data_IF_366459327826
#
_entry.id   IF_366459327826
#
_cell.length_a   1.000
_cell.length_b   1.000
_cell.length_c   1.000
_cell.angle_alpha   90.00
_cell.angle_beta   90.00
_cell.angle_gamma   90.00
#
_symmetry.space_group_name_H-M   'P 1'
#
loop_
_entity.id
_entity.type
_entity.pdbx_description
1 polymer ?
#
# COMPACT_ATOMS: atom_id res chain seq x y z
N UNK A 1 38.31 36.58 -45.60
CA UNK A 1 37.77 37.69 -44.60
C UNK A 1 36.45 36.95 -44.29
N UNK A 2 36.18 37.05 -43.69
CA UNK A 2 34.51 36.09 -43.29
C UNK A 2 33.50 35.52 -44.40
N UNK A 3 33.15 34.47 -44.09
CA UNK A 3 31.85 33.22 -44.39
C UNK A 3 31.07 32.82 -43.12
N UNK A 4 30.24 34.01 -42.07
CA UNK A 4 29.41 33.55 -41.66
C UNK A 4 28.53 32.51 -42.08
N UNK A 5 28.57 31.25 -41.23
CA UNK A 5 27.31 30.56 -41.01
C UNK A 5 26.41 30.76 -40.07
N UNK A 6 25.12 31.36 -39.92
CA UNK A 6 24.13 31.35 -39.12
C UNK A 6 23.65 30.14 -38.69
N UNK A 7 24.05 28.87 -37.81
CA UNK A 7 23.74 28.11 -37.15
C UNK A 7 22.37 28.05 -36.42
N UNK A 8 21.23 28.20 -37.23
CA UNK A 8 20.30 27.70 -36.33
C UNK A 8 20.08 26.82 -35.24
N UNK A 9 20.28 26.90 -33.89
CA UNK A 9 20.30 26.26 -32.97
C UNK A 9 18.92 25.80 -32.97
N UNK A 10 18.34 24.56 -33.52
CA UNK A 10 17.02 24.05 -33.21
C UNK A 10 17.11 23.35 -31.67
N UNK A 11 16.48 24.05 -30.51
CA UNK A 11 15.95 23.61 -29.16
C UNK A 11 15.22 22.27 -29.05
N UNK A 12 15.64 21.04 -29.06
CA UNK A 12 14.25 19.73 -29.50
C UNK A 12 13.78 19.83 -27.74
N UNK A 13 13.15 20.76 -27.46
CA UNK A 13 12.48 20.46 -26.35
C UNK A 13 11.61 18.87 -26.14
N UNK A 14 12.13 17.93 -25.19
CA UNK A 14 11.66 16.64 -24.91
C UNK A 14 10.84 16.93 -24.03
N UNK A 15 9.49 16.84 -24.57
CA UNK A 15 8.05 16.98 -23.30
C UNK A 15 8.27 15.42 -22.29
N UNK A 16 8.70 15.54 -21.44
CA UNK A 16 8.69 14.37 -20.60
C UNK A 16 7.01 14.30 -19.85
N UNK A 17 6.50 13.44 -20.24
CA UNK A 17 5.10 13.32 -19.73
C UNK A 17 5.02 12.32 -18.64
N UNK A 18 5.31 12.56 -17.46
CA UNK A 18 5.19 12.08 -16.20
C UNK A 18 4.02 11.61 -15.96
N UNK A 19 3.58 10.62 -16.73
CA UNK A 19 2.15 9.49 -15.98
C UNK A 19 1.81 8.77 -14.75
N UNK A 20 0.70 9.18 -14.39
CA UNK A 20 0.94 8.75 -12.76
C UNK A 20 0.80 7.25 -13.01
N UNK A 21 1.25 6.29 -12.78
CA UNK A 21 1.22 4.89 -12.52
C UNK A 21 0.26 5.18 -11.23
N UNK A 22 -0.87 4.89 -11.09
CA UNK A 22 -1.49 4.17 -9.76
C UNK A 22 -0.79 2.74 -9.44
N UNK A 23 -0.14 2.93 -8.55
CA UNK A 23 0.49 2.00 -8.00
C UNK A 23 -0.71 0.42 -7.61
N UNK A 24 -1.07 -0.31 -8.12
CA UNK A 24 -1.81 -1.31 -7.35
C UNK A 24 -1.15 -1.40 -6.38
N UNK A 25 -1.51 -1.42 -5.18
CA UNK A 25 -0.63 -2.13 -3.75
C UNK A 25 -0.47 -3.77 -4.00
N UNK A 26 0.22 -4.20 -4.21
CA UNK A 26 0.74 -6.01 -4.16
C UNK A 26 0.00 -6.36 -3.22
N UNK A 27 -0.48 -7.64 -3.66
CA UNK A 27 -1.36 -8.54 -3.12
C UNK A 27 -0.28 -8.56 -1.56
N UNK A 28 -1.02 -8.63 -0.35
CA UNK A 28 -0.27 -8.89 0.95
C UNK A 28 0.31 -10.08 0.79
N UNK A 29 -0.33 -11.70 0.02
CA UNK A 29 0.16 -12.62 0.08
C UNK A 29 1.40 -12.29 -0.70
N UNK A 30 1.72 -11.73 -1.89
CA UNK A 30 2.69 -11.70 -2.89
C UNK A 30 3.81 -10.46 -2.17
N UNK A 31 3.48 -9.86 -1.46
CA UNK A 31 4.66 -9.10 -0.50
C UNK A 31 5.20 -9.56 0.76
N UNK A 32 4.79 -10.63 1.75
CA UNK A 32 5.34 -11.06 2.77
C UNK A 32 5.02 -12.81 2.42
N UNK A 33 4.48 -13.17 1.73
CA UNK A 33 4.15 -14.88 1.29
C UNK A 33 3.09 -15.41 2.22
N UNK A 34 2.85 -16.42 1.86
CA UNK A 34 1.16 -17.41 2.23
C UNK A 34 1.10 -17.41 3.96
N UNK A 35 2.15 -17.55 4.20
CA UNK A 35 2.22 -18.02 6.04
C UNK A 35 1.52 -16.38 6.68
N UNK A 36 2.62 -15.47 6.16
CA UNK A 36 2.67 -14.12 6.83
C UNK A 36 1.62 -13.51 6.71
N UNK A 37 1.09 -13.48 5.38
CA UNK A 37 -0.29 -13.28 5.09
C UNK A 37 -1.71 -13.78 5.43
N UNK A 38 -1.58 -15.08 5.90
CA UNK A 38 -2.42 -15.25 6.41
C UNK A 38 -2.75 -14.92 8.14
N UNK A 39 -1.82 -15.40 8.58
CA UNK A 39 -1.72 -14.88 9.73
C UNK A 39 -2.17 -13.17 10.31
N UNK A 40 -1.75 -12.66 9.27
CA UNK A 40 -2.60 -10.97 9.05
C UNK A 40 -3.84 -11.13 8.78
N UNK A 41 -4.34 -12.22 8.15
CA UNK A 41 -5.89 -11.97 7.65
C UNK A 41 -6.56 -12.88 8.84
N UNK A 42 -5.89 -13.41 9.47
CA UNK A 42 -6.70 -14.33 10.76
C UNK A 42 -6.69 -13.28 11.90
N UNK A 43 -5.75 -12.43 12.11
CA UNK A 43 -5.47 -11.28 13.42
C UNK A 43 -6.52 -10.59 12.93
N UNK A 44 -6.40 -10.26 11.64
CA UNK A 44 -7.85 -8.85 11.47
C UNK A 44 -8.94 -9.60 10.98
N UNK A 45 -9.48 -10.55 11.08
CA UNK A 45 -10.83 -11.73 11.36
C UNK A 45 -10.87 -11.72 13.12
N UNK A 46 -10.25 -11.37 13.66
CA UNK A 46 -10.82 -11.64 14.82
C UNK A 46 -10.55 -10.47 15.90
N UNK A 47 -10.22 -9.25 15.26
CA UNK A 47 -10.70 -7.73 16.14
C UNK A 47 -11.79 -7.33 14.95
N UNK A 48 -11.98 -7.48 13.54
CA UNK A 48 -12.69 -6.09 12.85
C UNK A 48 -14.54 -6.85 13.62
N UNK A 49 -14.99 -5.76 13.67
CA UNK A 49 -16.52 -5.66 13.41
C UNK A 49 -17.49 -5.73 12.59
N UNK A 50 -16.94 -5.61 11.45
CA UNK A 50 -17.21 -5.21 10.15
C UNK A 50 -17.74 -6.25 9.84
N UNK A 51 -18.95 -6.61 9.18
CA UNK A 51 -19.92 -7.49 8.26
C UNK A 51 -18.58 -7.92 6.89
N UNK A 52 -17.87 -7.58 6.18
CA UNK A 52 -17.03 -7.17 4.82
C UNK A 52 -16.04 -6.37 5.17
N UNK A 53 -15.26 -6.99 6.34
CA UNK A 53 -13.89 -6.02 6.26
C UNK A 53 -13.09 -6.43 5.18
N UNK A 54 -11.83 -5.42 5.21
CA UNK A 54 -10.55 -6.10 4.38
C UNK A 54 -9.59 -7.09 4.47
N UNK A 55 -9.93 -7.82 5.64
CA UNK A 55 -9.03 -9.07 5.88
C UNK A 55 -9.29 -10.29 4.74
N UNK A 56 -8.33 -9.60 4.01
CA UNK A 56 -7.95 -10.85 2.69
C UNK A 56 -6.58 -10.83 2.05
N UNK A 57 -5.85 -11.72 1.81
CA UNK A 57 -4.90 -11.67 1.43
C UNK A 57 -4.33 -11.23 0.26
N UNK A 58 -5.31 -11.25 -0.56
CA UNK A 58 -5.16 -10.34 -2.12
C UNK A 58 -5.26 -9.02 -1.90
N UNK A 59 -5.72 -8.37 -1.03
CA UNK A 59 -5.31 -7.27 -0.84
C UNK A 59 -3.74 -6.69 0.02
N UNK A 60 -3.63 -5.45 -0.13
CA UNK A 60 -2.60 -4.92 0.33
C UNK A 60 -2.36 -5.03 1.94
N UNK A 61 -1.07 -5.39 2.52
CA UNK A 61 -0.71 -5.62 3.88
C UNK A 61 -0.88 -4.33 4.49
N UNK A 62 -0.94 -3.27 4.00
CA UNK A 62 -0.84 -2.06 4.96
C UNK A 62 -2.73 -2.06 4.68
N UNK A 63 -3.83 -2.45 3.99
CA UNK A 63 -4.96 -2.11 4.32
C UNK A 63 -5.67 -3.29 5.41
N UNK A 64 -4.60 -4.56 5.49
CA UNK A 64 -5.08 -5.69 6.57
C UNK A 64 -4.92 -4.69 7.74
N UNK A 65 -3.24 -4.26 8.04
CA UNK A 65 -2.66 -3.93 9.06
C UNK A 65 -3.43 -2.80 10.01
N UNK A 66 -3.97 -1.36 8.95
CA UNK A 66 -4.89 -0.74 9.37
C UNK A 66 -6.18 -0.93 10.39
N UNK A 67 -6.80 -2.17 9.42
CA UNK A 67 -7.93 -2.27 9.90
C UNK A 67 -7.50 -3.45 11.49
N UNK A 68 -6.87 -3.85 11.32
CA UNK A 68 -6.43 -4.29 12.72
C UNK A 68 -6.27 -3.38 13.72
N UNK A 69 -5.64 -1.98 13.40
CA UNK A 69 -4.73 -1.34 14.12
C UNK A 69 -6.21 -0.90 14.96
N UNK A 70 -6.80 0.03 13.98
CA UNK A 70 -8.34 0.58 14.11
C UNK A 70 -9.27 -0.49 15.34
N UNK A 71 -9.37 -1.53 14.54
CA UNK A 71 -10.14 -2.35 15.44
C UNK A 71 -9.84 -3.05 16.86
N UNK A 72 -8.12 -3.10 16.90
CA UNK A 72 -8.16 -3.01 18.44
C UNK A 72 -8.18 -1.96 19.30
N UNK A 73 -8.29 -0.90 18.87
CA UNK A 73 -8.55 0.44 19.27
C UNK A 73 -9.83 0.28 20.16
N UNK A 74 -10.47 -0.67 19.90
CA UNK A 74 -12.11 -0.59 20.12
C UNK A 74 -12.18 -1.16 20.91
N UNK A 75 -11.35 -2.24 21.59
CA UNK A 75 -11.35 -2.57 23.06
C UNK A 75 -10.96 -1.95 24.19
N UNK A 76 -12.07 -1.37 25.00
CA UNK A 76 -11.66 -0.56 26.03
C UNK A 76 -11.99 -1.74 27.97
N UNK A 77 -12.52 -2.40 27.30
CA UNK A 77 -12.46 -3.30 28.74
C UNK A 77 -11.25 -4.66 28.74
N UNK A 78 -10.66 -4.53 28.22
CA UNK A 78 -9.35 -5.51 28.39
C UNK A 78 -9.50 -7.01 27.67
N UNK A 79 -10.84 -7.09 27.16
CA UNK A 79 -11.07 -8.53 26.32
C UNK A 79 -9.95 -8.38 25.37
N UNK A 80 -9.18 -7.28 24.74
CA UNK A 80 -8.55 -7.64 23.01
C UNK A 80 -7.58 -8.61 23.58
N UNK A 81 -7.75 -9.08 22.07
CA UNK A 81 -6.43 -10.47 21.76
C UNK A 81 -5.16 -10.02 22.71
N UNK A 82 -4.42 -10.77 23.04
CA UNK A 82 -2.67 -10.37 23.19
C UNK A 82 -2.33 -10.41 22.29
N UNK A 83 -2.14 -9.96 20.98
CA UNK A 83 -1.35 -9.57 20.06
C UNK A 83 -1.95 -8.13 19.40
N UNK A 84 -3.05 -7.34 19.67
CA UNK A 84 -3.49 -6.05 19.74
C UNK A 84 -2.47 -5.24 20.57
N UNK A 85 -1.07 -5.76 21.42
CA UNK A 85 0.04 -5.04 22.03
C UNK A 85 0.73 -4.72 20.85
N UNK A 86 1.06 -5.70 19.55
CA UNK A 86 1.80 -4.98 18.68
C UNK A 86 1.67 -4.43 17.77
N UNK A 87 -0.18 -3.43 17.77
CA UNK A 87 -0.39 -2.76 16.67
C UNK A 87 -0.86 -1.55 17.48
#
# INVERSE_FOLDING_TARGET
MMSSRAGALVVAVSVVTFGSVAARAESCRASVGERDSARLVERCLAVSPATHPPCNASNACALIESEIVRSCRLFDDGTAPAFCRDY
#
